data_IF_648996847118
#
_entry.id   IF_648996847118
#
_cell.length_a   1.000
_cell.length_b   1.000
_cell.length_c   1.000
_cell.angle_alpha   90.00
_cell.angle_beta   90.00
_cell.angle_gamma   90.00
#
_symmetry.space_group_name_H-M   'P 1'
#
loop_
_entity.id
_entity.type
_entity.pdbx_description
1 polymer ?
#
# COMPACT_ATOMS: atom_id res chain seq x y z
N UNK A 1 7.26 18.70 1.72
CA UNK A 1 7.99 17.57 1.83
C UNK A 1 8.99 17.49 1.13
N UNK A 2 10.34 17.56 0.67
CA UNK A 2 11.15 17.25 -0.51
C UNK A 2 11.06 15.36 -0.53
N UNK A 3 11.81 14.97 -1.74
CA UNK A 3 12.17 13.91 -2.20
C UNK A 3 12.06 12.51 -0.65
N UNK A 4 11.73 11.51 -0.47
CA UNK A 4 11.52 10.74 0.31
C UNK A 4 11.42 11.04 2.23
N UNK A 5 11.44 12.29 2.11
CA UNK A 5 10.12 12.96 3.74
C UNK A 5 9.09 12.56 3.46
N UNK A 6 8.54 12.29 4.95
CA UNK A 6 7.67 11.63 5.35
C UNK A 6 7.93 11.05 6.50
N UNK A 7 6.69 10.35 7.70
CA UNK A 7 6.69 9.45 8.46
C UNK A 7 7.24 8.07 7.19
N UNK A 8 7.84 6.71 7.25
CA UNK A 8 8.16 5.53 6.34
C UNK A 8 8.15 4.11 7.13
N UNK A 9 7.37 3.47 7.03
CA UNK A 9 7.64 2.06 7.36
C UNK A 9 7.98 1.21 6.49
N UNK A 10 9.03 -0.04 7.29
CA UNK A 10 8.77 -1.10 6.33
C UNK A 10 7.69 -2.33 6.76
N UNK A 11 7.16 -2.60 5.45
CA UNK A 11 5.72 -3.64 6.13
C UNK A 11 5.65 -4.78 4.44
N UNK A 12 4.52 -5.45 5.09
CA UNK A 12 4.30 -6.66 4.19
C UNK A 12 5.29 -7.06 3.30
N UNK A 13 6.37 -7.59 4.14
CA UNK A 13 7.57 -8.53 3.46
C UNK A 13 8.30 -7.64 2.43
N UNK A 14 8.48 -6.37 2.74
CA UNK A 14 9.64 -5.69 2.05
C UNK A 14 9.21 -4.63 1.34
N UNK A 15 8.06 -3.75 1.46
CA UNK A 15 7.78 -2.69 0.94
C UNK A 15 7.90 -1.49 1.81
N UNK A 16 8.23 -0.84 1.11
CA UNK A 16 8.33 1.02 2.16
C UNK A 16 7.49 1.84 2.05
N UNK A 17 6.62 2.11 2.96
CA UNK A 17 5.58 2.69 2.67
C UNK A 17 6.10 4.39 3.17
N UNK A 18 5.78 5.28 2.19
CA UNK A 18 5.94 6.75 3.48
C UNK A 18 4.91 7.59 3.16
N UNK A 19 4.17 8.27 4.33
CA UNK A 19 3.12 8.90 4.21
C UNK A 19 3.22 10.54 3.89
N UNK A 20 2.80 10.98 2.83
CA UNK A 20 2.66 12.20 2.42
C UNK A 20 1.46 13.00 2.69
N UNK A 21 0.38 12.36 2.75
CA UNK A 21 -0.40 13.62 3.86
C UNK A 21 -1.32 12.29 3.73
N UNK A 22 -1.94 12.77 5.53
CA UNK A 22 -2.88 11.69 6.20
C UNK A 22 -3.92 12.59 6.71
N UNK A 23 -4.64 11.67 7.44
CA UNK A 23 -6.00 12.20 8.18
C UNK A 23 -5.40 13.64 9.43
N UNK A 24 -4.42 13.77 9.98
CA UNK A 24 -3.60 14.91 10.48
C UNK A 24 -3.47 16.01 9.70
N UNK A 25 -3.19 16.14 8.07
CA UNK A 25 -3.34 16.81 7.57
C UNK A 25 -4.32 17.44 6.11
N UNK A 26 -5.11 16.62 5.88
CA UNK A 26 -5.99 16.60 5.14
C UNK A 26 -7.71 16.51 5.55
N UNK A 27 -7.78 16.07 7.13
CA UNK A 27 -8.82 16.04 7.43
C UNK A 27 -9.68 14.81 7.25
N UNK A 28 -10.62 14.70 7.08
CA UNK A 28 -11.47 13.51 6.14
C UNK A 28 -11.41 13.42 4.56
N UNK A 29 -10.85 14.18 4.54
CA UNK A 29 -10.20 14.21 2.83
C UNK A 29 -9.83 13.07 1.64
N UNK A 30 -8.73 12.41 2.23
CA UNK A 30 -7.95 11.69 2.17
C UNK A 30 -6.37 11.32 2.50
N UNK A 31 -5.77 10.04 2.39
CA UNK A 31 -4.41 9.37 2.30
C UNK A 31 -3.01 9.68 1.80
N UNK A 32 -2.53 10.26 1.38
CA UNK A 32 -1.87 9.89 0.07
C UNK A 32 -0.39 9.49 0.22
N UNK A 33 0.06 8.24 0.38
CA UNK A 33 1.46 7.00 0.38
C UNK A 33 1.93 7.20 -1.24
N UNK A 34 3.49 7.16 -0.79
CA UNK A 34 4.51 7.01 -1.56
C UNK A 34 4.58 5.53 -0.82
N UNK A 35 4.96 4.50 -2.23
CA UNK A 35 5.10 3.17 -2.00
C UNK A 35 6.66 3.02 -2.82
N UNK A 36 6.94 2.17 -1.83
CA UNK A 36 8.10 1.05 -2.92
C UNK A 36 7.89 -0.41 -2.31
N UNK A 37 7.88 -0.88 -3.28
CA UNK A 37 7.17 -2.39 -3.57
C UNK A 37 7.96 -3.23 -3.94
N UNK A 38 8.75 -4.09 -3.30
CA UNK A 38 9.86 -5.17 -3.71
C UNK A 38 9.88 -5.76 -4.77
N UNK A 39 10.56 -6.37 -5.46
CA UNK A 39 10.26 -7.71 -6.45
C UNK A 39 9.69 -9.04 -5.59
N UNK A 40 8.87 -9.20 -6.19
CA UNK A 40 7.53 -10.74 -6.24
C UNK A 40 6.73 -10.33 -4.90
N UNK A 41 6.26 -8.97 -4.67
CA UNK A 41 5.47 -8.54 -3.60
C UNK A 41 4.37 -7.62 -4.42
N UNK A 42 3.34 -7.76 -3.09
CA UNK A 42 2.16 -7.13 -2.97
C UNK A 42 1.32 -7.55 -2.59
N UNK A 43 -0.06 -7.10 -1.91
CA UNK A 43 -1.16 -7.08 -0.85
C UNK A 43 -1.70 -8.61 -1.82
N UNK A 44 -2.06 -9.25 -1.13
CA UNK A 44 -3.30 -10.58 -1.17
C UNK A 44 -4.39 -10.07 -1.64
N UNK A 45 -5.39 -10.49 -2.17
CA UNK A 45 -6.74 -10.36 -2.56
C UNK A 45 -7.65 -9.45 -1.38
N UNK A 46 -7.69 -8.06 -1.94
CA UNK A 46 -8.37 -7.79 -0.43
C UNK A 46 -9.99 -6.84 -1.26
N UNK A 47 -10.30 -6.00 -0.28
CA UNK A 47 -11.47 -5.19 -0.43
C UNK A 47 -11.36 -4.20 0.44
N UNK A 48 -11.42 -2.81 0.10
CA UNK A 48 -12.16 -1.60 0.72
C UNK A 48 -13.08 -1.19 0.87
N UNK A 49 -13.73 -1.60 1.92
CA UNK A 49 -15.11 -1.26 2.41
C UNK A 49 -15.46 0.31 2.56
N UNK A 50 -14.62 1.13 3.19
CA UNK A 50 -15.09 2.45 3.33
C UNK A 50 -14.14 3.69 2.27
N UNK A 51 -13.48 2.86 1.92
CA UNK A 51 -12.42 3.77 0.87
C UNK A 51 -12.00 3.50 -0.84
N UNK A 52 -12.36 4.20 -1.76
CA UNK A 52 -12.02 4.28 -3.03
C UNK A 52 -10.18 4.42 -2.78
N UNK A 53 -9.62 3.47 -3.73
CA UNK A 53 -8.26 4.02 -4.28
C UNK A 53 -7.64 3.71 -5.67
N UNK A 54 -6.81 4.90 -5.63
CA UNK A 54 -6.16 5.13 -6.73
C UNK A 54 -4.50 4.33 -6.81
N UNK A 55 -4.29 4.26 -7.63
CA UNK A 55 -2.85 3.86 -7.60
C UNK A 55 -2.22 4.81 -8.90
N UNK A 56 -1.11 5.64 -8.83
CA UNK A 56 -0.26 6.25 -10.36
C UNK A 56 1.19 6.11 -10.01
N UNK A 57 1.19 5.11 -11.30
CA UNK A 57 2.61 4.76 -11.45
C UNK A 57 3.89 5.51 -11.15
N UNK A 58 5.10 5.90 -10.79
CA UNK A 58 5.87 6.62 -10.70
C UNK A 58 7.49 6.23 -11.58
N UNK A 59 7.41 4.76 -11.00
CA UNK A 59 8.58 4.47 -11.87
C UNK A 59 8.59 2.56 -11.95
N UNK A 60 8.31 1.48 -12.96
CA UNK A 60 8.61 0.20 -12.82
C UNK A 60 7.38 -0.09 -13.42
N UNK A 61 6.72 -0.92 -12.92
CA UNK A 61 5.53 -2.15 -13.31
C UNK A 61 4.81 -2.67 -12.39
N UNK A 62 3.46 -3.21 -12.96
CA UNK A 62 2.73 -3.75 -11.86
C UNK A 62 1.81 -4.54 -12.16
N UNK A 63 1.37 -6.00 -12.02
CA UNK A 63 0.42 -6.51 -12.86
C UNK A 63 -1.20 -6.24 -11.71
N UNK A 64 -1.74 -5.53 -12.07
CA UNK A 64 -3.32 -5.26 -11.11
C UNK A 64 -4.37 -5.98 -11.34
N UNK A 65 -4.97 -6.79 -10.69
CA UNK A 65 -5.76 -7.62 -10.96
C UNK A 65 -7.38 -7.35 -9.97
N UNK A 66 -8.50 -7.11 -10.86
CA UNK A 66 -9.74 -6.44 -10.13
C UNK A 66 -10.91 -7.36 -10.77
N UNK A 67 -11.52 -8.59 -10.58
CA UNK A 67 -12.29 -9.27 -10.40
C UNK A 67 -11.71 -10.39 -11.69
N UNK A 68 -12.46 -9.78 -13.14
CA UNK A 68 -11.93 -10.66 -14.37
C UNK A 68 -10.70 -9.57 -15.10
N UNK A 69 -10.65 -8.62 -14.47
CA UNK A 69 -9.58 -7.90 -15.31
C UNK A 69 -8.09 -7.89 -14.97
N UNK A 70 -7.48 -7.92 -15.72
CA UNK A 70 -6.18 -7.50 -15.28
C UNK A 70 -5.40 -6.76 -16.09
N UNK A 71 -4.57 -5.95 -15.54
CA UNK A 71 -4.02 -5.10 -15.82
C UNK A 71 -2.73 -4.95 -15.52
N UNK A 72 -1.42 -4.82 -16.72
CA UNK A 72 -0.25 -4.73 -16.49
C UNK A 72 0.05 -3.15 -16.27
N UNK A 73 0.31 -2.60 -15.62
CA UNK A 73 0.68 -1.07 -15.33
C UNK A 73 1.87 -1.02 -15.35
N UNK A 74 2.04 0.44 -16.19
CA UNK A 74 3.41 0.73 -16.26
C UNK A 74 3.91 1.91 -15.89
N UNK A 75 4.96 2.80 -15.94
CA UNK A 75 4.96 4.24 -15.51
C UNK A 75 4.23 5.20 -16.17
N UNK A 76 3.60 5.96 -15.42
CA UNK A 76 2.43 6.90 -15.75
C UNK A 76 1.10 6.47 -15.86
N UNK A 77 0.68 4.95 -15.57
CA UNK A 77 -0.42 4.47 -15.37
C UNK A 77 -1.12 5.13 -14.03
N UNK A 78 -2.52 5.27 -14.34
CA UNK A 78 -3.57 5.23 -13.21
C UNK A 78 -4.43 4.68 -13.06
N UNK A 79 -4.47 3.74 -12.13
CA UNK A 79 -5.83 2.54 -11.86
C UNK A 79 -6.40 3.13 -10.98
N UNK A 80 -7.84 3.15 -10.93
CA UNK A 80 -9.14 3.47 -9.90
C UNK A 80 -10.00 1.95 -9.75
N UNK A 81 -10.06 2.37 -8.28
CA UNK A 81 -10.52 0.97 -8.14
C UNK A 81 -11.37 1.67 -6.63
N UNK A 82 -12.88 1.15 -7.26
CA UNK A 82 -13.90 2.00 -6.17
C UNK A 82 -13.81 0.79 -5.06
N UNK A 83 -14.91 1.55 -3.66
CA UNK A 83 -14.84 0.86 -2.60
C UNK A 83 -15.75 -0.58 -2.76
N UNK A 84 -15.53 -1.30 -2.31
CA UNK A 84 -16.20 -3.18 -2.75
C UNK A 84 -15.96 -3.66 -3.66
N UNK A 85 -14.97 -2.89 -4.56
CA UNK A 85 -13.84 -3.69 -5.37
C UNK A 85 -12.77 -4.49 -4.68
N UNK A 86 -12.89 -6.03 -5.52
CA UNK A 86 -12.02 -7.26 -5.01
C UNK A 86 -10.83 -7.22 -6.08
N UNK A 87 -9.70 -6.75 -5.52
CA UNK A 87 -9.09 -6.62 -6.34
C UNK A 87 -7.09 -6.92 -5.54
N UNK A 88 -6.26 -7.35 -5.91
CA UNK A 88 -4.67 -7.23 -5.80
C UNK A 88 -3.71 -6.55 -7.00
N UNK A 89 -2.50 -6.30 -6.26
CA UNK A 89 -1.39 -5.97 -7.17
C UNK A 89 -0.03 -7.28 -7.16
N UNK A 90 0.51 -6.95 -7.95
CA UNK A 90 1.85 -7.68 -7.64
C UNK A 90 3.51 -7.15 -8.79
N UNK A 91 4.37 -6.69 -8.07
CA UNK A 91 5.28 -6.57 -8.44
C UNK A 91 5.93 -7.68 -9.46
N UNK A 92 5.84 -7.66 -10.52
CA UNK A 92 6.63 -9.31 -11.24
C UNK A 92 7.72 -8.99 -11.92
N UNK A 93 8.13 -8.03 -11.46
CA UNK A 93 9.61 -7.42 -12.30
C UNK A 93 10.64 -7.68 -11.10
N UNK A 94 12.32 -7.68 -11.55
CA UNK A 94 13.18 -8.31 -10.63
C UNK A 94 13.57 -6.29 -9.79
N UNK A 95 13.12 -5.41 -9.89
CA UNK A 95 13.24 -4.22 -9.48
C UNK A 95 12.24 -3.37 -8.58
N UNK A 96 12.33 -2.80 -7.61
CA UNK A 96 11.46 -1.67 -6.97
C UNK A 96 10.75 -1.32 -7.92
N UNK A 97 9.14 -1.27 -7.31
CA UNK A 97 8.24 -0.36 -8.07
C UNK A 97 7.95 0.47 -7.22
N UNK A 98 7.71 1.77 -7.93
CA UNK A 98 7.20 3.04 -7.22
C UNK A 98 6.04 3.23 -7.81
N UNK A 99 5.01 4.26 -6.64
CA UNK A 99 4.10 4.31 -7.22
C UNK A 99 3.38 5.10 -5.70
N UNK A 100 2.04 6.25 -6.20
CA UNK A 100 1.54 6.97 -5.41
C UNK A 100 0.06 6.12 -5.24
N UNK A 101 -0.17 5.80 -3.71
CA UNK A 101 -1.48 5.59 -3.47
C UNK A 101 -2.22 6.53 -2.63
N UNK A 102 -3.58 6.50 -2.82
CA UNK A 102 -4.53 7.31 -2.62
C UNK A 102 -5.51 6.75 -2.31
N UNK A 103 -6.19 6.51 -0.96
CA UNK A 103 -7.64 6.07 -0.69
C UNK A 103 -8.06 7.18 0.56
N UNK A 104 -9.25 7.47 -0.46
CA UNK A 104 -10.59 8.39 0.08
C UNK A 104 -12.01 7.94 1.15
N UNK A 105 -12.48 8.09 2.28
CA UNK A 105 -11.52 9.10 2.91
C UNK A 105 -10.38 8.82 3.50
N UNK A 106 -9.88 9.91 4.43
CA UNK A 106 -8.53 9.57 4.85
C UNK A 106 -8.64 9.07 6.14
N UNK A 107 -7.21 8.42 6.58
CA UNK A 107 -7.05 7.39 7.89
C UNK A 107 -6.33 6.11 7.48
N UNK A 108 -6.46 5.94 6.53
CA UNK A 108 -5.71 4.53 6.08
C UNK A 108 -4.39 4.02 6.55
N UNK A 109 -3.67 5.37 6.36
CA UNK A 109 -2.23 5.67 6.73
C UNK A 109 -1.70 5.13 8.03
N UNK A 110 -2.72 4.64 8.73
CA UNK A 110 -2.61 4.58 10.73
C UNK A 110 -2.24 3.12 10.14
N UNK A 111 -2.71 2.19 9.44
CA UNK A 111 -3.10 0.64 9.08
C UNK A 111 -1.43 -0.03 8.79
N UNK A 112 -0.70 1.12 7.88
CA UNK A 112 0.56 0.89 7.37
C UNK A 112 1.78 1.44 8.76
N UNK A 113 1.07 2.39 9.72
CA UNK A 113 2.40 2.74 10.79
C UNK A 113 1.59 1.65 11.87
N UNK A 114 0.58 1.25 11.96
CA UNK A 114 0.75 0.39 12.60
C UNK A 114 1.19 -1.29 12.82
N UNK A 115 1.26 -1.88 11.57
CA UNK A 115 1.75 -3.04 11.19
C UNK A 115 3.73 -2.39 10.99
N UNK A 116 3.67 -1.44 10.54
CA UNK A 116 4.92 -1.55 9.93
C UNK A 116 5.94 -1.15 11.04
N UNK A 117 6.99 -1.50 10.59
CA UNK A 117 8.30 -0.84 11.30
C UNK A 117 9.23 0.43 11.28
N UNK A 118 9.41 1.30 11.89
CA UNK A 118 10.19 2.66 11.37
C UNK A 118 10.86 2.65 10.23
N UNK A 119 11.82 3.27 9.51
CA UNK A 119 12.43 3.31 8.63
C UNK A 119 13.70 4.21 9.14
N UNK A 120 14.69 3.60 9.39
CA UNK A 120 15.72 4.37 10.36
C UNK A 120 16.75 4.78 9.44
N UNK A 121 17.61 6.10 8.92
CA UNK A 121 18.15 6.18 7.68
C UNK A 121 19.84 5.52 8.30
N UNK A 122 20.25 4.73 7.17
CA UNK A 122 21.93 3.78 7.56
C UNK A 122 21.17 2.82 8.46
N UNK A 123 20.18 1.77 8.58
CA UNK A 123 19.90 0.94 9.11
C UNK A 123 18.90 -0.08 8.28
N UNK A 124 19.96 -0.97 7.98
CA UNK A 124 18.71 -1.97 7.36
C UNK A 124 17.19 -2.37 7.84
N UNK A 125 16.17 -2.91 6.75
CA UNK A 125 14.56 -3.01 7.08
C UNK A 125 15.85 -4.45 8.24
N UNK A 126 14.16 -4.29 9.65
CA UNK A 126 14.05 -5.55 10.39
C UNK A 126 13.17 -6.51 10.39
N UNK A 127 13.81 -8.10 10.62
CA UNK A 127 12.96 -9.15 10.40
C UNK A 127 11.53 -8.48 10.98
N UNK A 128 10.82 -9.46 10.08
CA UNK A 128 9.45 -9.14 10.55
C UNK A 128 8.71 -10.01 12.02
N UNK A 129 8.26 -9.35 12.90
CA UNK A 129 7.76 -9.62 13.92
C UNK A 129 7.03 -11.08 14.05
N UNK A 130 7.24 -12.19 14.98
CA UNK A 130 6.51 -13.38 14.82
C UNK A 130 5.06 -12.68 15.03
N UNK A 131 4.46 -13.67 14.49
CA UNK A 131 2.54 -13.78 14.15
C UNK A 131 2.74 -12.31 13.28
N UNK A 132 3.05 -11.68 12.20
CA UNK A 132 2.96 -10.57 11.68
C UNK A 132 2.18 -10.61 10.36
N UNK A 133 1.28 -11.83 10.09
CA UNK A 133 0.79 -12.50 9.40
C UNK A 133 -0.90 -12.23 9.42
N UNK A 134 -0.98 -12.62 11.67
CA UNK A 134 -2.49 -12.42 12.07
C UNK A 134 -2.46 -11.14 12.13
N UNK A 135 -0.96 -10.26 12.60
CA UNK A 135 -1.30 -8.56 12.79
C UNK A 135 -1.99 -8.19 11.52
N UNK A 136 -1.45 -8.41 10.27
CA UNK A 136 -1.61 -7.69 9.29
C UNK A 136 -2.83 -7.89 9.04
N UNK A 137 -4.00 -9.21 9.22
CA UNK A 137 -5.33 -9.87 9.11
C UNK A 137 -6.16 -8.65 9.99
N UNK A 138 -5.57 -8.91 11.08
CA UNK A 138 -6.60 -8.42 12.37
C UNK A 138 -6.45 -6.54 12.19
N UNK A 139 -5.04 -6.03 11.79
CA UNK A 139 -5.18 -4.82 11.66
C UNK A 139 -5.97 -4.12 10.17
N UNK A 140 -5.92 -4.66 9.15
CA UNK A 140 -6.95 -4.71 7.69
C UNK A 140 -8.13 -4.39 8.31
N UNK A 141 -8.99 -5.62 8.81
CA UNK A 141 -10.16 -5.60 9.49
C UNK A 141 -10.72 -4.12 10.14
N UNK A 142 -9.93 -3.54 11.31
CA UNK A 142 -9.75 -2.57 11.75
C UNK A 142 -9.74 -1.31 10.81
N UNK A 143 -9.13 -1.48 9.93
CA UNK A 143 -8.89 0.13 9.07
C UNK A 143 -10.71 -0.36 8.31
N UNK A 144 -11.40 -1.49 8.22
CA UNK A 144 -12.49 -1.13 6.63
C UNK A 144 -11.59 -1.79 5.48
N UNK A 145 -10.33 -2.82 5.47
CA UNK A 145 -9.48 -3.63 4.76
C UNK A 145 -10.15 -5.54 5.02
N UNK A 146 -10.65 -5.80 4.06
CA UNK A 146 -10.94 -7.05 4.37
C UNK A 146 -10.21 -8.18 3.34
N UNK A 147 -9.12 -8.81 3.72
CA UNK A 147 -8.36 -10.25 3.13
C UNK A 147 -9.10 -11.24 2.71
N UNK A 148 -9.20 -11.56 1.19
CA UNK A 148 -9.79 -12.64 0.72
C UNK A 148 -9.30 -13.69 0.42
N UNK A 149 -9.58 -14.57 1.48
CA UNK A 149 -8.41 -16.11 0.75
C UNK A 149 -8.91 -16.28 -0.69
N UNK A 150 -7.69 -17.14 -0.90
CA UNK A 150 -7.76 -17.68 -1.89
C UNK A 150 -8.55 -18.86 -2.12
#
# INVERSE_FOLDING_TARGET
>A
MAPGEGPSVWALQGDKYTVKAGKGTTGPGFTLLEGEIAPDNGPPMHIHNDADEIFYLLDGELTVASGEEVIKAESGAFIFIPRGAKHKFRNDSNKITKLLFVLAPAGFENFFMEIGSPVVPGKDRPDEPVGYEQLVVQRAEDFGMIIVPE
#
